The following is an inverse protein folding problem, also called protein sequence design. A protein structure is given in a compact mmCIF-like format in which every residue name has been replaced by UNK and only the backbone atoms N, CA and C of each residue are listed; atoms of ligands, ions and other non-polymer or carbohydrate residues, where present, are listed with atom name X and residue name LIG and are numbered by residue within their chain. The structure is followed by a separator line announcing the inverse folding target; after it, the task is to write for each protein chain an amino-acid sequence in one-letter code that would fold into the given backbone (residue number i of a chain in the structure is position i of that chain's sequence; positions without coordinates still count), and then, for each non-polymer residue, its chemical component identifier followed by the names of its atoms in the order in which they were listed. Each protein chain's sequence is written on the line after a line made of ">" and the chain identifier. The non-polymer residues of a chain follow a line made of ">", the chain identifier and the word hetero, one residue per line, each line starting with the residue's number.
data_IF_908266245161
#
_entry.id   IF_908266245161
#
_cell.length_a   1.000
_cell.length_b   1.000
_cell.length_c   1.000
_cell.angle_alpha   90.00
_cell.angle_beta   90.00
_cell.angle_gamma   90.00
#
_symmetry.space_group_name_H-M   'P 1'
#
loop_
_entity.id
_entity.type
_entity.pdbx_description
1 polymer ?
#
# COMPACT_ATOMS: atom_id res chain seq x y z
N UNK A 1 14.48 4.75 28.95
CA UNK A 1 15.17 4.68 28.06
C UNK A 1 14.28 5.90 26.69
N UNK A 2 14.81 6.63 27.00
CA UNK A 2 14.40 7.63 25.78
C UNK A 2 13.64 6.48 24.08
N UNK A 3 12.79 6.79 24.29
CA UNK A 3 11.88 5.64 22.97
C UNK A 3 12.42 6.87 21.97
N UNK A 4 12.53 6.32 20.95
CA UNK A 4 12.40 6.95 19.02
C UNK A 4 11.40 7.74 18.83
N UNK A 5 10.51 7.38 19.35
CA UNK A 5 9.23 8.13 19.21
C UNK A 5 7.93 8.06 20.58
N UNK A 6 7.50 8.58 21.12
CA UNK A 6 6.30 8.70 22.24
C UNK A 6 4.91 8.01 21.63
N UNK A 7 4.42 7.12 22.31
CA UNK A 7 3.29 7.02 22.15
C UNK A 7 2.24 7.72 21.63
N UNK A 8 1.96 8.76 22.53
CA UNK A 8 0.74 9.77 22.27
C UNK A 8 1.49 10.39 20.98
N UNK A 9 2.43 10.57 20.37
CA UNK A 9 3.02 11.36 19.25
C UNK A 9 3.00 10.49 17.71
N UNK A 10 2.78 8.75 18.36
CA UNK A 10 2.79 7.90 17.43
C UNK A 10 1.28 7.45 16.85
N UNK A 11 0.36 8.01 17.91
CA UNK A 11 -1.11 7.39 17.66
C UNK A 11 -1.81 9.01 17.34
N UNK A 12 -0.35 9.99 17.40
CA UNK A 12 -1.70 11.50 17.48
C UNK A 12 -2.07 12.00 16.25
N UNK A 13 -3.21 12.42 16.13
CA UNK A 13 -3.42 12.45 14.35
C UNK A 13 -4.01 13.87 14.23
N UNK A 14 -2.91 14.69 14.87
CA UNK A 14 -2.78 15.93 14.60
C UNK A 14 -1.98 16.47 13.03
N UNK A 15 -2.86 16.65 12.13
CA UNK A 15 -1.99 16.93 10.81
C UNK A 15 -1.74 18.43 11.04
N UNK A 16 -0.66 19.16 10.34
CA UNK A 16 -0.76 20.57 9.94
C UNK A 16 -0.32 20.51 8.46
N UNK A 17 -1.56 21.23 7.58
CA UNK A 17 -1.34 21.86 6.03
C UNK A 17 0.14 22.42 6.13
N UNK A 18 0.68 21.63 4.86
CA UNK A 18 1.99 22.33 4.29
C UNK A 18 1.69 22.62 2.80
N UNK A 19 1.04 22.47 2.13
CA UNK A 19 0.82 23.14 0.90
C UNK A 19 -0.97 22.37 0.41
N UNK A 20 -0.88 22.72 -0.66
CA UNK A 20 -2.51 22.42 -1.23
C UNK A 20 -2.71 20.68 -0.23
N UNK A 21 -2.12 20.01 -0.95
CA UNK A 21 -2.46 18.48 -1.13
C UNK A 21 -1.69 17.65 -0.18
N UNK A 22 -0.44 18.35 0.74
CA UNK A 22 -0.17 18.18 1.69
C UNK A 22 0.24 18.36 3.15
N UNK A 23 0.71 17.54 4.16
CA UNK A 23 0.16 17.53 5.60
C UNK A 23 1.36 17.02 6.46
N UNK A 24 1.55 17.47 7.76
CA UNK A 24 2.96 17.08 8.29
C UNK A 24 2.34 16.57 9.60
N UNK A 25 2.79 15.22 10.66
CA UNK A 25 2.64 15.32 11.87
C UNK A 25 3.93 15.40 12.08
N UNK A 26 3.59 15.00 13.52
CA UNK A 26 4.57 15.05 14.59
C UNK A 26 5.67 13.44 14.66
N UNK A 27 4.95 12.67 14.01
CA UNK A 27 5.52 11.50 14.05
C UNK A 27 6.47 10.70 12.35
N UNK A 28 6.27 12.36 11.80
CA UNK A 28 7.06 11.80 10.18
C UNK A 28 8.26 11.47 10.37
N UNK A 29 9.20 12.37 10.76
CA UNK A 29 10.54 11.81 10.88
C UNK A 29 10.68 10.44 12.14
N UNK A 30 10.12 9.82 12.47
CA UNK A 30 10.21 8.29 12.68
C UNK A 30 10.08 7.93 11.56
N UNK A 31 8.50 7.81 10.92
CA UNK A 31 8.48 7.22 9.79
C UNK A 31 9.81 6.86 8.69
N UNK A 32 10.28 8.45 8.64
CA UNK A 32 11.11 8.25 7.44
C UNK A 32 12.55 8.17 7.84
N UNK A 33 13.25 7.93 8.69
CA UNK A 33 14.33 7.35 9.70
C UNK A 33 13.99 5.84 9.83
N UNK A 34 12.89 5.59 10.11
CA UNK A 34 12.75 4.02 10.56
C UNK A 34 12.11 3.31 9.74
N UNK A 35 10.76 3.87 8.91
CA UNK A 35 9.75 2.79 8.60
C UNK A 35 10.08 2.57 6.97
N UNK A 36 10.61 3.80 6.44
CA UNK A 36 10.47 4.08 5.12
C UNK A 36 11.86 3.50 4.44
N UNK A 37 12.77 2.87 5.02
CA UNK A 37 13.95 2.15 4.75
C UNK A 37 13.40 0.54 4.55
N UNK A 38 12.60 0.01 5.91
CA UNK A 38 11.51 -0.98 5.92
C UNK A 38 10.70 -1.19 4.61
N UNK A 39 10.32 -0.20 4.14
CA UNK A 39 8.61 -0.08 2.83
C UNK A 39 9.75 -0.52 1.89
N UNK A 40 11.14 0.63 1.72
CA UNK A 40 12.14 0.37 0.32
C UNK A 40 12.45 -1.22 0.17
N UNK A 41 12.93 -2.05 0.99
CA UNK A 41 13.50 -3.27 1.43
C UNK A 41 12.17 -4.31 0.86
N UNK A 42 10.79 -4.06 1.77
CA UNK A 42 9.91 -4.61 1.56
C UNK A 42 9.17 -4.94 -0.32
N UNK A 43 9.52 -3.34 -0.95
CA UNK A 43 9.10 -3.17 -1.76
C UNK A 43 10.14 -3.82 -3.32
N UNK A 44 11.17 -3.87 -2.71
CA UNK A 44 12.48 -4.73 -3.33
C UNK A 44 12.33 -6.14 -3.25
N UNK A 45 11.70 -6.68 -2.21
CA UNK A 45 11.50 -8.37 -2.22
C UNK A 45 11.23 -8.98 -3.51
N UNK A 46 10.43 -8.59 -4.28
CA UNK A 46 9.69 -9.56 -5.63
C UNK A 46 9.61 -7.66 -6.09
N UNK A 47 9.77 -8.22 -8.07
CA UNK A 47 9.71 -7.40 -8.95
C UNK A 47 7.70 -7.02 -8.70
N UNK A 48 7.38 -8.03 -8.40
CA UNK A 48 5.81 -8.14 -8.52
C UNK A 48 4.69 -7.45 -7.72
N UNK A 49 5.64 -7.44 -6.57
CA UNK A 49 5.32 -5.66 -5.28
C UNK A 49 5.43 -4.89 -5.88
N UNK A 50 4.32 -4.08 -6.69
CA UNK A 50 4.40 -2.27 -7.27
C UNK A 50 3.78 -1.19 -5.99
N UNK A 51 3.42 -1.62 -5.18
CA UNK A 51 3.75 -0.60 -3.67
C UNK A 51 3.89 -1.42 -2.91
N UNK A 52 4.39 -0.61 -1.69
CA UNK A 52 4.01 -0.89 -0.21
C UNK A 52 3.83 0.29 0.70
N UNK A 53 2.88 0.35 0.90
CA UNK A 53 2.57 1.70 1.66
C UNK A 53 2.02 1.23 3.37
N UNK A 54 1.96 2.88 3.96
CA UNK A 54 1.21 2.43 5.69
C UNK A 54 1.05 3.47 5.51
N UNK A 55 -0.42 4.08 6.12
CA UNK A 55 -1.30 4.96 6.45
C UNK A 55 -1.65 4.40 7.40
N UNK A 56 -2.25 5.43 8.32
CA UNK A 56 -3.16 5.81 9.54
C UNK A 56 -4.30 5.58 9.40
N UNK A 57 -5.36 5.26 10.34
CA UNK A 57 -6.77 5.28 10.17
C UNK A 57 -8.01 6.28 9.46
N UNK A 58 -7.18 7.61 9.60
CA UNK A 58 -7.60 8.49 8.82
C UNK A 58 -6.79 9.17 7.16
N UNK A 59 -6.43 7.68 6.96
CA UNK A 59 -5.60 7.81 5.68
C UNK A 59 -4.41 8.37 5.24
N UNK A 60 -4.02 9.05 6.50
CA UNK A 60 -2.51 9.42 6.34
C UNK A 60 -1.40 9.19 5.90
N UNK A 61 -0.83 9.23 5.08
CA UNK A 61 0.70 8.49 4.67
C UNK A 61 2.06 9.57 4.99
N UNK A 62 2.36 9.19 6.27
CA UNK A 62 3.32 9.91 6.73
C UNK A 62 4.82 9.59 6.10
N UNK A 63 5.06 8.71 4.87
CA UNK A 63 6.50 8.06 4.20
C UNK A 63 5.72 7.42 2.86
N UNK A 64 6.39 7.81 1.46
CA UNK A 64 6.02 7.26 0.50
C UNK A 64 7.66 7.30 -0.34
N UNK A 65 7.87 5.85 -1.20
CA UNK A 65 8.62 5.48 -1.92
C UNK A 65 8.62 6.59 -2.77
N UNK A 66 8.14 7.55 -3.37
CA UNK A 66 8.08 8.42 -4.15
C UNK A 66 7.54 9.40 -3.15
N UNK A 67 8.83 10.54 -2.85
CA UNK A 67 8.49 11.74 -2.02
C UNK A 67 7.31 12.32 -2.43
N UNK A 68 6.85 12.63 -3.70
CA UNK A 68 6.14 13.43 -3.85
C UNK A 68 4.18 13.42 -3.35
N UNK A 69 4.36 11.91 -2.96
CA UNK A 69 3.24 11.40 -2.13
C UNK A 69 3.64 10.87 -0.79
N UNK A 70 4.86 11.30 0.12
CA UNK A 70 4.58 11.46 1.22
C UNK A 70 3.86 12.71 1.85
N UNK A 71 3.19 12.55 3.16
CA UNK A 71 2.12 13.29 3.61
C UNK A 71 0.85 13.59 3.35
N UNK A 72 0.85 12.71 2.07
CA UNK A 72 -0.90 12.86 1.84
C UNK A 72 -1.72 12.21 2.70
N UNK A 73 -3.29 12.56 2.93
CA UNK A 73 -4.75 11.86 3.01
C UNK A 73 -5.20 11.26 2.03
N UNK A 74 -5.18 10.46 2.39
CA UNK A 74 -6.09 9.04 1.43
C UNK A 74 -7.32 9.57 1.51
N UNK A 75 -8.59 10.00 0.62
CA UNK A 75 -9.85 10.51 1.00
C UNK A 75 -10.97 9.22 0.70
N UNK A 76 -10.32 7.80 -0.70
CA UNK A 76 -11.18 7.27 -1.05
C UNK A 76 -11.69 6.24 -0.27
N UNK A 77 -12.70 5.85 -0.37
CA UNK A 77 -13.18 4.47 0.43
C UNK A 77 -12.58 3.02 0.45
N UNK A 78 -11.83 2.85 -0.35
CA UNK A 78 -11.31 1.72 -0.25
C UNK A 78 -10.04 1.82 0.58
N UNK A 79 -9.52 3.07 0.54
CA UNK A 79 -7.87 3.61 1.32
C UNK A 79 -8.36 3.23 2.44
N UNK A 80 -9.57 4.23 3.05
CA UNK A 80 -10.16 4.12 4.45
C UNK A 80 -10.72 2.76 4.82
N UNK A 81 -11.06 2.36 4.52
CA UNK A 81 -11.39 0.58 4.71
C UNK A 81 -10.50 -0.27 5.06
N UNK A 82 -9.96 0.01 4.35
CA UNK A 82 -7.96 -0.82 4.61
C UNK A 82 -7.08 -0.35 6.00
N UNK A 83 -7.46 0.95 5.80
CA UNK A 83 -6.95 1.90 6.90
C UNK A 83 -7.52 1.42 8.39
N UNK A 84 -9.09 1.22 8.49
CA UNK A 84 -9.55 1.21 9.41
C UNK A 84 -9.97 -0.10 9.74
N UNK A 85 -9.60 -1.01 9.09
CA UNK A 85 -10.11 -2.61 9.36
C UNK A 85 -9.12 -2.86 10.21
N UNK A 86 -10.05 -3.94 11.71
CA UNK A 86 -8.73 -4.55 12.24
C UNK A 86 -8.60 -5.77 11.68
N UNK A 87 -8.64 -6.26 10.57
CA UNK A 87 -8.59 -7.50 10.06
C UNK A 87 -7.89 -7.29 8.64
N UNK A 88 -7.23 -8.32 8.39
CA UNK A 88 -6.61 -8.45 6.83
C UNK A 88 -7.69 -8.68 5.75
N UNK A 89 -7.76 -7.50 4.88
CA UNK A 89 -8.58 -7.58 4.34
C UNK A 89 -7.84 -7.30 2.26
N UNK A 90 -8.84 -7.51 1.70
CA UNK A 90 -8.05 -7.27 0.40
C UNK A 90 -8.76 -7.43 -1.05
N UNK A 91 -8.50 -6.46 -1.73
CA UNK A 91 -9.41 -6.73 -3.33
C UNK A 91 -8.62 -7.13 -4.49
N UNK A 92 -8.97 -7.31 -5.26
CA UNK A 92 -8.22 -7.37 -7.22
C UNK A 92 -9.11 -6.26 -7.90
N UNK A 93 -8.23 -5.52 -8.56
CA UNK A 93 -8.71 -4.59 -9.27
C UNK A 93 -7.61 -4.52 -10.74
N UNK A 94 -8.28 -4.60 -12.11
CA UNK A 94 -7.65 -4.57 -13.26
C UNK A 94 -7.09 -2.50 -13.45
N UNK A 95 -5.81 -2.04 -13.92
CA UNK A 95 -5.62 -0.62 -13.46
C UNK A 95 -5.87 -0.68 -15.05
N UNK A 96 -6.23 0.49 -15.33
CA UNK A 96 -6.47 1.38 -16.96
C UNK A 96 -5.78 0.62 -17.86
N UNK A 97 -6.04 0.07 -19.43
CA UNK A 97 -5.81 -0.39 -20.19
C UNK A 97 -4.52 0.87 -20.45
N UNK A 98 -4.73 2.36 -20.96
CA UNK A 98 -3.56 2.90 -21.16
C UNK A 98 -2.89 3.15 -20.20
N UNK A 99 -2.56 2.15 -18.72
CA UNK A 99 -1.39 2.37 -17.89
C UNK A 99 -0.78 1.13 -18.01
N UNK A 100 -1.75 -0.18 -18.52
CA UNK A 100 -1.05 -1.59 -18.50
C UNK A 100 -2.31 -2.58 -18.75
N UNK A 101 -3.14 -2.27 -18.04
CA UNK A 101 -4.36 -3.48 -17.54
C UNK A 101 -4.17 -4.61 -16.75
N UNK A 102 -2.76 -4.23 -16.35
CA UNK A 102 -2.97 -5.67 -15.43
C UNK A 102 -3.65 -5.74 -13.88
N UNK A 103 -3.34 -7.06 -13.68
CA UNK A 103 -4.43 -7.60 -12.43
C UNK A 103 -3.80 -6.84 -11.02
N UNK A 104 -4.25 -6.33 -10.18
CA UNK A 104 -3.55 -6.02 -9.24
C UNK A 104 -4.72 -6.47 -7.66
N UNK A 105 -3.76 -7.39 -6.92
CA UNK A 105 -4.20 -7.78 -6.01
C UNK A 105 -3.77 -6.62 -4.57
N UNK A 106 -4.75 -5.94 -4.14
CA UNK A 106 -4.25 -5.08 -2.82
C UNK A 106 -4.58 -5.53 -1.86
N UNK A 107 -3.71 -5.93 -0.52
CA UNK A 107 -3.73 -6.26 0.29
C UNK A 107 -3.68 -5.35 1.46
N UNK A 108 -4.41 -5.37 2.74
CA UNK A 108 -4.30 -4.46 3.25
C UNK A 108 -4.30 -4.93 5.15
N UNK A 109 -3.23 -4.93 5.53
CA UNK A 109 -2.98 -5.48 6.72
C UNK A 109 -3.05 -4.98 7.89
N UNK A 110 -3.82 -4.77 9.42
CA UNK A 110 -3.48 -3.57 10.56
C UNK A 110 -2.44 -3.60 11.39
N UNK A 111 -1.84 -2.31 11.41
CA UNK A 111 -1.03 -2.36 12.35
C UNK A 111 -1.58 -1.85 13.73
N UNK A 112 -0.85 -2.23 14.84
CA UNK A 112 -1.22 -2.01 15.61
C UNK A 112 -0.19 -1.54 16.81
N UNK A 113 -0.20 -0.36 17.75
CA UNK A 113 0.74 -0.01 19.09
C UNK A 113 -0.14 -0.54 20.25
N UNK A 114 1.03 -1.05 20.76
CA UNK A 114 0.45 -1.51 22.24
C UNK A 114 -0.96 -2.04 22.01
N UNK A 115 -1.31 -2.49 21.48
CA UNK A 115 -2.77 -3.06 21.03
C UNK A 115 -3.83 -1.97 20.85
N UNK A 116 -3.74 -0.78 20.73
CA UNK A 116 -4.26 0.32 19.69
C UNK A 116 -3.72 0.22 18.40
N UNK A 117 -5.09 0.48 17.52
CA UNK A 117 -4.64 0.28 16.32
C UNK A 117 -4.68 1.31 15.41
N UNK A 118 -3.13 1.89 14.89
CA UNK A 118 -2.74 2.75 14.58
C UNK A 118 -3.10 2.77 12.92
N UNK A 119 -3.27 2.13 12.43
CA UNK A 119 -3.66 2.11 11.09
C UNK A 119 -3.48 0.90 10.26
N UNK A 120 -2.91 0.93 9.01
CA UNK A 120 -2.75 -0.11 7.77
C UNK A 120 -1.43 -0.27 7.13
N UNK A 121 -0.98 -1.31 6.76
CA UNK A 121 0.51 -1.63 6.10
C UNK A 121 -0.57 -2.28 4.61
N UNK A 122 -0.38 -1.48 3.55
CA UNK A 122 -0.80 -2.06 2.24
C UNK A 122 -0.13 -2.45 0.88
N UNK A 123 -0.47 -3.37 0.75
CA UNK A 123 0.35 -3.78 -0.26
C UNK A 123 -0.45 -4.41 -1.60
N UNK A 124 0.42 -4.04 -2.84
CA UNK A 124 0.00 -3.82 -4.29
C UNK A 124 0.98 -5.23 -4.80
N UNK A 125 0.27 -5.84 -5.43
CA UNK A 125 0.74 -7.08 -5.64
C UNK A 125 0.46 -7.53 -7.38
N UNK A 126 1.23 -7.99 -8.24
CA UNK A 126 0.62 -8.15 -9.47
C UNK A 126 0.88 -9.64 -9.87
N UNK A 127 0.49 -10.62 -9.70
CA UNK A 127 0.82 -12.16 -10.14
C UNK A 127 1.13 -12.32 -11.74
N UNK A 128 1.91 -13.24 -11.47
CA UNK A 128 2.07 -13.81 -12.93
C UNK A 128 1.00 -13.91 -14.08
N UNK A 129 1.15 -13.52 -15.11
CA UNK A 129 0.08 -13.33 -16.16
C UNK A 129 -1.05 -12.68 -15.62
N UNK A 130 -0.62 -11.37 -15.55
CA UNK A 130 -1.36 -10.08 -14.92
C UNK A 130 -1.75 -9.46 -16.10
N UNK A 131 -0.49 -9.13 -17.13
CA UNK A 131 -0.68 -8.84 -18.39
C UNK A 131 -1.76 -9.46 -18.98
N UNK A 132 -2.17 -8.80 -19.80
CA UNK A 132 -3.43 -9.21 -21.04
C UNK A 132 -2.68 -9.91 -22.22
N UNK A 133 -1.93 -9.26 -22.50
CA UNK A 133 -0.80 -10.41 -23.41
C UNK A 133 -0.94 -12.08 -22.87
N UNK A 134 -0.43 -12.10 -21.95
CA UNK A 134 -0.01 -13.01 -20.99
C UNK A 134 -1.34 -14.22 -20.57
N UNK A 135 -2.60 -13.52 -20.89
CA UNK A 135 -3.50 -14.04 -20.73
C UNK A 135 -4.17 -14.76 -22.14
N UNK A 136 -4.23 -13.96 -23.49
CA UNK A 136 -3.97 -14.40 -24.35
C UNK A 136 -3.05 -15.32 -25.06
N UNK A 137 -1.88 -15.18 -24.57
CA UNK A 137 -1.15 -16.74 -24.34
C UNK A 137 -1.45 -17.91 -24.17
N UNK A 138 -1.92 -17.44 -22.80
CA UNK A 138 -2.35 -19.11 -21.84
C UNK A 138 -3.79 -19.62 -22.80
N UNK A 139 -4.82 -18.34 -23.38
CA UNK A 139 -5.99 -19.16 -24.01
C UNK A 139 -5.36 -19.71 -25.79
N UNK A 140 -4.34 -19.38 -26.18
CA UNK A 140 -3.85 -19.92 -26.89
C UNK A 140 -3.08 -21.32 -26.78
N UNK A 141 -2.79 -21.55 -25.43
CA UNK A 141 -1.61 -22.94 -25.40
C UNK A 141 -2.55 -23.85 -24.83
N UNK A 142 -3.93 -23.20 -23.47
CA UNK A 142 -4.96 -24.39 -23.76
C UNK A 142 -5.75 -24.62 -24.86
N UNK A 143 -6.17 -23.72 -26.00
CA UNK A 143 -7.45 -24.09 -27.08
C UNK A 143 -6.26 -25.10 -28.07
N UNK A 144 -4.76 -25.08 -28.01
CA UNK A 144 -3.82 -26.32 -28.99
C UNK A 144 -3.91 -27.35 -28.26
N UNK A 145 -4.33 -27.47 -27.26
CA UNK A 145 -4.26 -29.08 -26.27
C UNK A 145 -5.65 -30.03 -26.22
N UNK A 146 -6.53 -29.06 -26.92
CA UNK A 146 -7.95 -29.55 -26.95
C UNK A 146 -8.31 -30.42 -28.54
N UNK A 147 -7.15 -30.50 -29.25
CA UNK A 147 -7.42 -31.45 -30.17
C UNK A 147 -6.25 -32.90 -30.00
N UNK A 148 -6.84 -33.65 -29.01
CA UNK A 148 -6.46 -34.93 -29.54
C UNK A 148 -7.56 -35.83 -28.49
N UNK A 149 -8.66 -36.07 -29.30
CA UNK A 149 -9.24 -37.75 -28.75
C UNK A 149 -10.26 -38.16 -30.39
#
# INVERSE_FOLDING_TARGET
>A
SSGLISEDTLLGNTYKKVDENRYASGADNYFEVQILPLLKKWKSLDSRIIYVVIMDRNGYMPVHLDPGRSGVIMEDQVSLKGARSEKVIGQAFRRPKEVGGELVNDISAPIFVNGKHWGCIRIGYMPEGSSEADSEDQKMLSSTHAVSV
#
